data_IF_880363768875
#
_entry.id   IF_880363768875
#
_cell.length_a   1.000
_cell.length_b   1.000
_cell.length_c   1.000
_cell.angle_alpha   90.00
_cell.angle_beta   90.00
_cell.angle_gamma   90.00
#
_symmetry.space_group_name_H-M   'P 1'
#
loop_
_entity.id
_entity.type
_entity.pdbx_description
1 polymer ?
#
# COMPACT_ATOMS: atom_id res chain seq x y z
N UNK A 1 2.06 10.84 4.50
CA UNK A 1 0.70 11.59 4.46
C UNK A 1 1.65 12.86 4.00
N UNK A 2 1.02 13.46 2.77
CA UNK A 2 1.43 14.45 1.92
C UNK A 2 1.83 16.16 2.98
N UNK A 3 2.56 16.77 2.77
CA UNK A 3 3.16 17.55 2.95
C UNK A 3 1.53 18.99 2.99
N UNK A 4 0.75 18.59 2.55
CA UNK A 4 -0.10 19.26 2.23
C UNK A 4 -1.37 19.04 3.43
N UNK A 5 -1.37 17.42 3.47
CA UNK A 5 -2.27 17.45 4.81
C UNK A 5 -1.87 17.65 6.22
N UNK A 6 -0.32 17.46 6.58
CA UNK A 6 0.18 18.44 7.94
C UNK A 6 -0.02 19.64 7.60
N UNK A 7 0.27 20.29 6.35
CA UNK A 7 -0.12 21.91 6.52
C UNK A 7 -1.81 22.12 6.84
N UNK A 8 -2.69 21.34 6.15
CA UNK A 8 -3.93 21.43 6.71
C UNK A 8 -4.72 21.77 8.02
N UNK A 9 -3.89 21.47 8.86
CA UNK A 9 -4.06 20.74 10.38
C UNK A 9 -5.42 20.20 10.07
N UNK A 10 -5.53 19.15 9.72
CA UNK A 10 -6.82 18.30 9.66
C UNK A 10 -6.57 16.94 10.31
N UNK A 11 -7.05 16.23 11.21
CA UNK A 11 -6.89 15.05 12.19
C UNK A 11 -7.18 14.15 10.83
N UNK A 12 -5.88 13.09 11.18
CA UNK A 12 -5.54 12.19 9.89
C UNK A 12 -6.82 11.20 9.61
N UNK A 13 -8.45 11.40 9.89
CA UNK A 13 -9.11 10.77 9.76
C UNK A 13 -9.70 11.45 8.55
N UNK A 14 -9.90 12.69 8.63
CA UNK A 14 -10.66 13.76 7.82
C UNK A 14 -9.75 13.81 6.49
N UNK A 15 -8.21 13.58 6.58
CA UNK A 15 -7.36 13.86 5.35
C UNK A 15 -7.74 12.11 4.76
N UNK A 16 -7.99 11.34 5.19
CA UNK A 16 -8.43 9.65 5.04
C UNK A 16 -9.72 10.03 4.23
N UNK A 17 -10.33 10.83 4.73
CA UNK A 17 -12.08 11.15 4.09
C UNK A 17 -12.25 11.40 2.90
N UNK A 18 -10.89 12.80 2.75
CA UNK A 18 -11.06 13.54 1.50
C UNK A 18 -10.25 13.10 0.57
N UNK A 19 -9.56 12.36 0.83
CA UNK A 19 -8.57 11.10 -0.49
C UNK A 19 -9.82 10.72 -0.18
N UNK A 20 -10.23 9.63 0.17
CA UNK A 20 -11.51 8.92 0.03
C UNK A 20 -12.83 9.54 -1.10
N UNK A 21 -13.27 10.53 -0.82
CA UNK A 21 -14.16 11.27 -1.46
C UNK A 21 -13.50 11.53 -2.51
N UNK A 22 -12.27 11.93 -2.80
CA UNK A 22 -11.73 12.26 -4.56
C UNK A 22 -11.38 11.10 -5.05
N UNK A 23 -10.55 10.11 -4.45
CA UNK A 23 -10.68 8.64 -4.86
C UNK A 23 -12.20 8.15 -5.54
N UNK A 24 -13.55 8.37 -4.99
CA UNK A 24 -14.64 8.04 -5.10
C UNK A 24 -15.82 8.77 -5.87
N UNK A 25 -15.35 9.93 -6.42
CA UNK A 25 -15.48 10.79 -7.41
C UNK A 25 -15.33 10.04 -8.76
N UNK A 26 -14.02 10.16 -8.93
CA UNK A 26 -13.07 9.81 -9.94
C UNK A 26 -13.63 7.89 -10.08
N UNK A 27 -13.97 7.16 -9.23
CA UNK A 27 -14.17 5.56 -9.56
C UNK A 27 -15.27 5.90 -10.09
N UNK A 28 -16.75 6.65 -9.64
CA UNK A 28 -17.89 7.03 -10.10
C UNK A 28 -18.05 7.61 -11.84
N UNK A 29 -17.16 7.96 -11.57
CA UNK A 29 -16.72 9.12 -13.14
C UNK A 29 -16.42 7.19 -14.46
N UNK A 30 -16.03 6.59 -13.65
CA UNK A 30 -15.69 4.87 -14.32
C UNK A 30 -16.77 4.43 -14.02
N UNK A 31 -17.93 4.55 -13.57
CA UNK A 31 -19.30 3.90 -13.59
C UNK A 31 -19.99 4.22 -14.80
N UNK A 32 -19.93 5.58 -15.43
CA UNK A 32 -20.64 5.64 -16.20
C UNK A 32 -20.53 4.95 -17.52
N UNK A 33 -21.36 4.58 -18.47
CA UNK A 33 -20.97 2.89 -19.41
C UNK A 33 -20.25 3.97 -20.64
N UNK A 34 -18.87 3.85 -20.70
CA UNK A 34 -18.28 4.31 -22.05
C UNK A 34 -18.16 2.83 -21.99
N UNK A 35 -17.67 2.84 -23.67
CA UNK A 35 -17.53 1.22 -24.07
C UNK A 35 -15.56 1.07 -23.79
N UNK A 36 -14.98 1.60 -22.64
CA UNK A 36 -13.42 1.00 -22.74
C UNK A 36 -13.59 0.90 -20.96
N UNK A 37 -15.27 0.43 -19.99
CA UNK A 37 -15.12 0.58 -18.52
C UNK A 37 -14.69 -1.06 -18.34
N UNK A 38 -14.60 -1.36 -17.30
CA UNK A 38 -13.99 -2.84 -16.74
C UNK A 38 -15.21 -2.82 -16.37
N UNK A 39 -15.76 -4.52 -16.02
CA UNK A 39 -17.23 -4.68 -15.58
C UNK A 39 -17.53 -4.73 -13.89
N UNK A 40 -18.59 -4.48 -13.24
CA UNK A 40 -18.70 -4.52 -12.00
C UNK A 40 -17.74 -5.08 -11.12
N UNK A 41 -17.28 -6.62 -11.41
CA UNK A 41 -16.82 -7.55 -10.89
C UNK A 41 -15.19 -6.79 -10.77
N UNK A 42 -14.45 -6.63 -11.92
CA UNK A 42 -12.99 -5.95 -11.76
C UNK A 42 -13.03 -4.57 -10.44
N UNK A 43 -14.45 -3.86 -10.87
CA UNK A 43 -14.50 -2.68 -9.72
C UNK A 43 -14.68 -3.16 -8.35
N UNK A 44 -14.87 -4.07 -8.18
CA UNK A 44 -15.46 -4.70 -6.67
C UNK A 44 -13.71 -5.45 -5.89
N UNK A 45 -13.19 -6.20 -7.16
CA UNK A 45 -11.84 -6.31 -6.66
C UNK A 45 -11.17 -5.43 -6.45
N UNK A 46 -10.73 -4.21 -7.44
CA UNK A 46 -10.15 -2.91 -6.69
C UNK A 46 -10.76 -2.13 -5.31
N UNK A 47 -12.13 -2.54 -5.47
CA UNK A 47 -12.44 -1.66 -4.25
C UNK A 47 -11.86 -2.29 -2.72
N UNK A 48 -12.28 -3.80 -3.07
CA UNK A 48 -11.50 -4.68 -1.74
C UNK A 48 -10.09 -4.34 -1.52
N UNK A 49 -9.45 -4.19 -3.03
CA UNK A 49 -8.27 -4.09 -2.61
C UNK A 49 -7.46 -2.59 -1.85
N UNK A 50 -8.33 -1.67 -2.09
CA UNK A 50 -8.38 -0.32 -1.63
C UNK A 50 -8.73 -0.75 -0.07
N UNK A 51 -9.68 -0.91 0.76
CA UNK A 51 -10.13 -1.57 1.56
C UNK A 51 -8.79 -1.89 2.37
N UNK A 52 -8.07 -2.76 1.75
CA UNK A 52 -7.25 -3.72 2.49
C UNK A 52 -5.91 -2.87 2.36
N UNK A 53 -5.54 -2.52 1.67
CA UNK A 53 -4.40 -1.19 1.57
C UNK A 53 -5.14 -0.09 2.88
N UNK A 54 -5.78 0.25 3.08
CA UNK A 54 -6.14 1.37 4.30
C UNK A 54 -6.45 0.35 4.68
N UNK A 55 -6.62 -0.58 5.77
CA UNK A 55 -6.95 -1.22 6.76
C UNK A 55 -4.91 -1.74 7.05
N UNK A 56 -4.22 -1.77 6.02
CA UNK A 56 -2.67 -1.89 6.37
C UNK A 56 -2.03 -0.97 6.74
N UNK A 57 -2.23 0.29 6.08
CA UNK A 57 -1.81 1.59 6.53
C UNK A 57 -1.82 1.63 8.24
N UNK A 58 -3.45 1.46 8.62
CA UNK A 58 -3.51 1.67 9.68
C UNK A 58 -2.87 0.48 10.94
N UNK A 59 -2.99 -0.52 10.13
CA UNK A 59 -2.14 -1.14 11.33
C UNK A 59 -0.64 -1.17 11.30
N UNK A 60 0.21 -0.70 10.03
CA UNK A 60 1.59 -0.09 10.01
C UNK A 60 1.63 1.12 10.74
N UNK A 61 0.63 1.91 10.88
CA UNK A 61 0.39 3.23 11.92
C UNK A 61 0.57 2.50 13.58
N UNK A 62 -0.18 1.73 13.61
CA UNK A 62 -0.34 1.09 14.74
C UNK A 62 0.42 -0.03 15.66
N UNK A 63 1.14 -0.89 14.76
CA UNK A 63 1.89 -1.82 15.33
C UNK A 63 3.49 -1.37 15.06
N UNK A 64 3.72 -0.37 13.55
CA UNK A 64 5.04 -0.30 13.21
C UNK A 64 5.39 1.22 13.63
N UNK A 65 4.73 2.09 13.58
CA UNK A 65 5.15 3.34 14.27
C UNK A 65 5.24 3.36 15.45
N UNK A 66 5.91 2.46 15.98
CA UNK A 66 6.54 2.50 17.69
C UNK A 66 6.83 4.58 17.75
N UNK A 67 6.53 4.76 19.16
CA UNK A 67 7.20 6.03 19.42
C UNK A 67 8.30 5.88 20.35
N UNK A 68 9.16 6.22 18.79
CA UNK A 68 10.71 6.05 19.25
C UNK A 68 11.63 5.69 18.37
N UNK A 69 10.98 5.20 16.88
CA UNK A 69 11.37 4.91 15.40
C UNK A 69 11.78 6.15 14.67
N UNK A 70 13.06 6.54 14.30
CA UNK A 70 13.31 7.18 13.51
C UNK A 70 12.90 6.78 11.58
N UNK A 71 12.26 8.24 11.49
CA UNK A 71 11.12 8.62 9.95
C UNK A 71 11.38 7.53 9.15
N UNK A 72 13.00 7.44 8.96
CA UNK A 72 13.80 7.27 7.95
C UNK A 72 14.28 5.91 7.92
N UNK A 73 14.61 5.10 9.58
CA UNK A 73 14.94 3.85 9.62
C UNK A 73 12.88 2.85 8.93
N UNK A 74 12.20 4.12 9.48
CA UNK A 74 10.53 3.56 9.16
C UNK A 74 10.20 2.87 7.60
N UNK A 75 10.96 4.16 6.88
CA UNK A 75 10.23 4.55 5.76
C UNK A 75 11.15 3.23 4.72
N UNK A 76 12.55 3.26 4.89
CA UNK A 76 13.04 2.16 4.51
C UNK A 76 12.94 0.44 5.07
N UNK A 77 12.18 0.42 6.04
CA UNK A 77 11.94 -0.65 6.65
C UNK A 77 10.73 -1.03 5.61
N UNK A 78 9.82 0.03 5.51
CA UNK A 78 8.24 -0.21 4.81
C UNK A 78 8.16 -0.82 3.38
N UNK A 79 9.49 0.12 2.91
CA UNK A 79 9.77 0.12 1.16
C UNK A 79 10.14 -1.72 1.02
N UNK A 80 11.24 -1.96 1.90
CA UNK A 80 11.64 -3.16 2.07
C UNK A 80 10.80 -4.84 2.36
N UNK A 81 9.84 -4.52 3.21
CA UNK A 81 8.33 -5.28 3.11
C UNK A 81 7.35 -5.26 2.36
N UNK A 82 7.39 -4.12 1.25
CA UNK A 82 6.45 -3.87 0.68
C UNK A 82 7.19 -4.72 -0.97
N UNK A 83 8.11 -4.87 -1.16
CA UNK A 83 8.77 -6.29 -2.16
C UNK A 83 8.62 -7.28 -1.73
N UNK A 84 8.49 -7.51 -0.33
CA UNK A 84 8.39 -9.00 -0.42
C UNK A 84 7.53 -9.34 0.23
N UNK A 85 6.21 -8.59 0.16
CA UNK A 85 4.86 -9.04 0.22
C UNK A 85 4.58 -9.15 -1.18
N UNK A 86 4.88 -8.41 -2.31
CA UNK A 86 4.55 -7.87 -3.84
C UNK A 86 5.00 -9.15 -4.14
N UNK A 87 6.57 -9.84 -3.87
CA UNK A 87 7.40 -10.92 -4.51
C UNK A 87 6.21 -12.17 -3.57
N UNK A 88 5.71 -12.15 -2.75
CA UNK A 88 5.10 -13.42 -2.10
C UNK A 88 3.53 -13.40 -2.60
N UNK A 89 2.88 -12.00 -2.97
CA UNK A 89 1.48 -12.26 -3.64
C UNK A 89 1.73 -12.84 -5.14
N UNK A 90 3.01 -12.39 -5.47
CA UNK A 90 3.31 -13.00 -6.97
C UNK A 90 3.19 -14.22 -7.31
N UNK A 91 3.79 -14.95 -5.88
CA UNK A 91 3.60 -16.73 -5.81
C UNK A 91 2.27 -16.90 -5.75
N UNK A 92 2.09 -16.27 -4.60
CA UNK A 92 0.56 -16.79 -4.40
C UNK A 92 -0.91 -16.73 -5.61
N UNK A 93 -0.84 -15.31 -5.85
CA UNK A 93 -2.07 -15.28 -6.90
C UNK A 93 -1.92 -15.59 -7.84
N UNK A 94 -0.47 -15.39 -8.62
CA UNK A 94 -0.22 -15.33 -10.49
C UNK A 94 0.79 -16.82 -10.42
N UNK A 95 0.81 -17.47 -9.66
CA UNK A 95 1.90 -18.58 -9.48
C UNK A 95 3.37 -19.19 -10.54
N UNK A 96 3.45 -17.50 -9.86
CA UNK A 96 4.84 -17.22 -10.65
C UNK A 96 5.78 -17.52 -9.80
N UNK A 97 7.04 -18.11 -10.80
CA UNK A 97 7.99 -18.88 -10.50
C UNK A 97 8.51 -18.47 -9.38
N UNK A 98 9.82 -18.47 -8.21
CA UNK A 98 10.94 -18.28 -7.73
C UNK A 98 11.95 -18.51 -8.34
N UNK A 99 12.15 -17.43 -9.22
CA UNK A 99 13.39 -17.68 -9.67
C UNK A 99 14.89 -17.04 -8.67
N UNK A 100 15.78 -17.86 -9.10
CA UNK A 100 16.86 -17.88 -8.07
C UNK A 100 17.16 -15.77 -7.76
N UNK A 101 17.24 -15.29 -8.80
CA UNK A 101 17.39 -13.51 -8.66
C UNK A 101 16.10 -13.36 -7.63
N UNK A 102 14.89 -14.13 -7.83
CA UNK A 102 13.71 -13.35 -6.81
C UNK A 102 14.24 -13.46 -5.25
N UNK A 103 14.82 -14.91 -5.21
CA UNK A 103 15.14 -15.54 -3.57
C UNK A 103 16.57 -14.32 -3.45
N UNK A 104 17.31 -14.21 -3.83
CA UNK A 104 18.57 -13.53 -3.79
C UNK A 104 18.06 -12.13 -3.03
N UNK A 105 17.26 -11.69 -4.28
CA UNK A 105 16.28 -10.18 -3.83
C UNK A 105 15.94 -10.06 -2.61
N UNK A 106 15.17 -11.13 -2.50
CA UNK A 106 14.28 -10.87 -0.79
C UNK A 106 15.53 -11.19 0.04
N UNK A 107 16.38 -12.05 0.63
CA UNK A 107 17.47 -12.27 1.03
C UNK A 107 18.31 -11.16 1.19
N UNK A 108 18.44 -10.24 0.39
CA UNK A 108 19.82 -9.16 0.30
C UNK A 108 18.41 -7.72 0.99
N UNK A 109 16.98 -7.71 0.88
CA UNK A 109 16.00 -6.52 1.42
C UNK A 109 16.28 -7.08 2.89
N UNK A 110 15.73 -8.20 3.28
CA UNK A 110 16.08 -9.10 4.83
C UNK A 110 17.48 -8.77 5.53
N UNK A 111 18.63 -8.91 4.61
CA UNK A 111 19.41 -8.29 5.24
C UNK A 111 19.96 -6.61 5.65
N UNK A 112 19.46 -5.73 4.48
CA UNK A 112 19.35 -4.90 4.63
C UNK A 112 18.68 -4.09 5.58
N UNK A 113 17.08 -4.47 5.88
CA UNK A 113 16.57 -4.46 6.89
C UNK A 113 17.07 -4.73 8.20
N UNK A 114 17.61 -5.40 8.44
CA UNK A 114 18.33 -6.05 9.86
C UNK A 114 19.65 -5.32 9.93
N UNK A 115 20.26 -4.81 8.65
CA UNK A 115 21.20 -3.83 9.14
C UNK A 115 21.32 -2.49 9.41
N UNK A 116 19.62 -2.13 9.22
CA UNK A 116 19.08 -0.74 9.45
C UNK A 116 17.82 -0.82 10.83
N UNK A 117 17.79 -2.09 11.68
CA UNK A 117 17.00 -1.44 12.89
C UNK A 117 18.45 -1.59 13.86
#
# INVERSE_FOLDING_TARGET
>A
MSLIARASHLGGQWTALMIGIGTFVVTLMGVIPHPLLPAAKPLAICLAAGIVNGLGMLAFGTLVAWEGMELSKLISIAWGLVLIVISVGAWFFFEEQFTASKITGIISIVVGIYLLS
#
